data_IF_860704818906
#
_entry.id   IF_860704818906
#
_cell.length_a   1.000
_cell.length_b   1.000
_cell.length_c   1.000
_cell.angle_alpha   90.00
_cell.angle_beta   90.00
_cell.angle_gamma   90.00
#
_symmetry.space_group_name_H-M   'P 1'
#
loop_
_entity.id
_entity.type
_entity.pdbx_description
1 polymer ?
#
# COMPACT_ATOMS: atom_id res chain seq x y z
N UNK A 1 -18.43 22.64 12.61
CA UNK A 1 -16.71 23.11 12.60
C UNK A 1 -16.14 21.92 12.84
N UNK A 2 -14.58 22.38 12.21
CA UNK A 2 -13.31 21.13 12.36
C UNK A 2 -14.32 20.11 11.43
N UNK A 3 -13.12 19.40 10.85
CA UNK A 3 -11.71 19.53 11.01
C UNK A 3 -11.15 19.60 9.41
N UNK A 4 -11.44 20.58 8.89
CA UNK A 4 -10.83 21.05 7.10
C UNK A 4 -8.79 21.46 7.53
N UNK A 5 -8.47 20.70 8.08
CA UNK A 5 -7.06 21.21 8.62
C UNK A 5 -5.99 20.26 8.67
N UNK A 6 -6.73 18.76 8.93
CA UNK A 6 -5.56 17.53 9.80
C UNK A 6 -4.89 17.05 8.52
N UNK A 7 -5.70 16.93 7.29
CA UNK A 7 -5.17 16.14 6.20
C UNK A 7 -4.86 17.33 4.71
N UNK A 8 -4.14 18.20 4.94
CA UNK A 8 -3.63 18.66 4.19
C UNK A 8 -2.88 18.36 2.62
N UNK A 9 -2.35 17.42 2.57
CA UNK A 9 -0.82 17.22 2.20
C UNK A 9 -0.43 16.07 1.46
N UNK A 10 -0.11 14.92 2.07
CA UNK A 10 0.31 13.19 1.83
C UNK A 10 -1.06 12.46 2.27
N UNK A 11 -1.86 13.22 3.41
CA UNK A 11 -2.90 12.41 4.14
C UNK A 11 -3.87 12.85 3.82
N UNK A 12 -4.49 13.68 2.73
CA UNK A 12 -5.65 13.51 1.73
C UNK A 12 -5.44 12.20 0.38
N UNK A 13 -4.62 11.79 0.16
CA UNK A 13 -4.55 10.74 -0.25
C UNK A 13 -4.65 9.37 -0.01
N UNK A 14 -5.04 9.73 1.48
CA UNK A 14 -4.79 8.38 2.08
C UNK A 14 -6.25 8.08 2.81
N UNK A 15 -6.79 9.51 3.37
CA UNK A 15 -8.11 9.15 3.89
C UNK A 15 -9.28 10.25 3.28
N UNK A 16 -10.24 9.36 3.40
CA UNK A 16 -11.65 9.57 2.61
C UNK A 16 -12.29 10.95 3.37
N UNK A 17 -12.97 11.93 2.57
CA UNK A 17 -13.49 12.91 3.62
C UNK A 17 -14.40 12.80 4.79
N UNK A 18 -14.98 11.27 5.01
CA UNK A 18 -15.31 10.82 6.45
C UNK A 18 -14.23 10.49 6.99
N UNK A 19 -12.76 11.08 6.80
CA UNK A 19 -11.84 10.93 8.08
C UNK A 19 -11.07 9.57 8.23
N UNK A 20 -12.27 8.22 7.56
CA UNK A 20 -11.33 6.80 7.20
C UNK A 20 -10.58 6.63 5.77
N UNK A 21 -10.13 5.32 6.37
CA UNK A 21 -8.86 4.80 4.95
C UNK A 21 -9.49 3.12 4.82
N UNK A 22 -9.56 2.99 4.08
CA UNK A 22 -8.97 1.12 3.87
C UNK A 22 -7.78 1.00 3.25
N UNK A 23 -6.80 0.45 3.83
CA UNK A 23 -5.39 0.22 3.39
C UNK A 23 -5.14 -1.24 3.69
N UNK A 24 -4.58 -1.65 2.11
CA UNK A 24 -3.92 -2.83 2.38
C UNK A 24 -2.64 -2.94 2.26
N UNK A 25 -2.24 -4.09 3.13
CA UNK A 25 -0.84 -4.21 3.32
C UNK A 25 0.11 -5.00 2.41
N UNK A 26 0.94 -4.65 1.77
CA UNK A 26 1.48 -5.70 0.29
C UNK A 26 3.05 -5.82 0.84
N UNK A 27 3.24 -5.92 2.14
CA UNK A 27 4.87 -5.84 2.35
C UNK A 27 5.24 -7.07 2.72
N UNK A 28 4.41 -7.85 3.34
CA UNK A 28 5.05 -9.30 3.39
C UNK A 28 5.92 -9.95 3.00
N UNK A 29 6.52 -9.72 1.55
CA UNK A 29 7.08 -10.36 0.56
C UNK A 29 8.68 -9.84 0.49
N UNK A 30 8.88 -8.78 1.43
CA UNK A 30 10.17 -8.30 1.93
C UNK A 30 10.83 -9.35 2.79
N UNK A 31 10.11 -10.10 3.61
CA UNK A 31 10.53 -10.84 4.63
C UNK A 31 10.13 -12.29 4.49
N UNK A 32 9.25 -12.70 3.98
CA UNK A 32 8.63 -14.32 3.78
C UNK A 32 8.51 -14.79 2.12
N UNK A 33 9.28 -13.77 1.31
CA UNK A 33 9.07 -13.93 -0.44
C UNK A 33 7.74 -14.08 -0.97
N UNK A 34 7.34 -14.96 -1.82
CA UNK A 34 6.33 -15.01 -2.45
C UNK A 34 4.90 -15.51 -1.94
N UNK A 35 4.48 -15.04 -0.60
CA UNK A 35 3.05 -16.08 -0.07
C UNK A 35 2.00 -16.38 -1.08
N UNK A 36 1.14 -17.40 -1.08
CA UNK A 36 0.64 -18.46 -2.01
C UNK A 36 -0.57 -17.20 -2.32
N UNK A 37 -0.73 -17.04 -3.65
CA UNK A 37 -1.52 -16.41 -4.55
C UNK A 37 -0.69 -14.84 -4.18
N UNK A 38 0.09 -14.54 -4.19
CA UNK A 38 1.01 -13.33 -4.74
C UNK A 38 2.13 -13.31 -5.51
N UNK A 39 2.09 -14.76 -6.40
CA UNK A 39 2.85 -14.96 -7.27
C UNK A 39 2.94 -14.03 -8.43
N UNK A 40 1.95 -13.27 -8.63
CA UNK A 40 1.84 -12.42 -9.60
C UNK A 40 1.30 -10.95 -8.85
N UNK A 41 2.37 -9.83 -8.52
CA UNK A 41 1.91 -8.84 -7.83
C UNK A 41 1.08 -7.77 -8.62
N UNK A 42 1.16 -8.12 -10.08
CA UNK A 42 0.69 -6.94 -10.96
C UNK A 42 -0.77 -7.16 -10.91
N UNK A 43 -1.42 -8.62 -10.65
CA UNK A 43 -2.54 -8.51 -10.89
C UNK A 43 -3.09 -8.50 -9.30
N UNK A 44 -2.91 -8.91 -8.61
CA UNK A 44 -2.86 -8.74 -6.71
C UNK A 44 -3.13 -7.21 -6.79
N UNK A 45 -1.74 -6.57 -7.02
CA UNK A 45 -2.02 -5.13 -6.96
C UNK A 45 -3.56 -4.34 -7.68
N UNK A 46 -3.63 -4.69 -9.47
CA UNK A 46 -4.57 -4.00 -9.60
C UNK A 46 -5.76 -4.44 -9.11
N UNK A 47 -6.11 -6.13 -8.73
CA UNK A 47 -7.28 -6.42 -7.89
C UNK A 47 -7.36 -5.57 -6.60
N UNK A 48 -6.34 -5.39 -5.94
CA UNK A 48 -6.44 -4.71 -4.65
C UNK A 48 -7.13 -3.28 -4.85
N UNK A 49 -6.54 -2.15 -6.12
CA UNK A 49 -6.91 -1.19 -6.79
C UNK A 49 -8.47 -0.57 -7.15
N UNK A 50 -8.51 -1.90 -7.91
CA UNK A 50 -10.47 -2.20 -8.30
C UNK A 50 -11.38 -2.36 -6.99
N UNK A 51 -10.51 -3.29 -5.91
CA UNK A 51 -11.33 -3.38 -4.96
C UNK A 51 -11.93 -2.22 -3.99
N UNK A 52 -11.31 -0.95 -4.61
CA UNK A 52 -11.28 0.37 -3.62
C UNK A 52 -10.73 0.33 -2.31
N UNK A 53 -9.43 -0.21 -2.48
CA UNK A 53 -8.32 0.51 -1.40
C UNK A 53 -7.73 1.76 -1.60
N UNK A 54 -7.91 2.20 -0.20
CA UNK A 54 -7.48 4.27 -0.45
C UNK A 54 -6.34 4.20 -0.66
N UNK A 55 -5.19 3.17 -0.15
CA UNK A 55 -3.83 3.37 0.30
C UNK A 55 -3.64 1.76 0.24
N UNK A 56 -1.82 1.90 -0.25
CA UNK A 56 -1.55 0.07 0.22
C UNK A 56 0.13 0.49 0.83
N UNK A 57 0.53 -0.29 1.65
CA UNK A 57 1.25 -0.03 2.37
C UNK A 57 2.08 -1.59 1.74
N UNK A 58 3.60 -1.06 1.64
CA UNK A 58 4.64 -1.97 0.47
C UNK A 58 5.80 -1.68 0.71
N UNK A 59 6.87 -2.37 0.55
CA UNK A 59 8.01 -2.64 -0.08
C UNK A 59 8.59 -1.27 -1.06
N UNK A 60 9.41 -0.63 -0.91
CA UNK A 60 9.83 0.65 -1.60
C UNK A 60 10.23 -0.26 -3.13
N UNK A 61 10.89 -1.55 -3.33
CA UNK A 61 11.01 -2.31 -5.02
C UNK A 61 9.87 -2.43 -5.14
N UNK A 62 8.78 -3.05 -4.46
CA UNK A 62 7.53 -3.32 -5.22
C UNK A 62 7.08 -2.21 -5.83
N UNK A 63 6.73 -1.00 -4.68
CA UNK A 63 6.32 0.14 -5.52
C UNK A 63 6.99 0.97 -6.60
N UNK A 64 8.24 0.77 -6.93
CA UNK A 64 9.25 1.34 -7.78
C UNK A 64 8.78 -0.22 -9.09
N UNK A 65 8.61 -1.07 -9.31
CA UNK A 65 8.71 -2.09 -9.84
C UNK A 65 6.61 -1.84 -10.37
N UNK A 66 5.84 -1.80 -9.55
CA UNK A 66 4.41 -1.44 -10.13
C UNK A 66 4.08 -0.49 -10.00
N UNK A 67 4.50 0.50 -10.37
CA UNK A 67 4.17 2.20 -10.10
C UNK A 67 2.94 2.46 -10.98
N UNK A 68 2.45 1.66 -12.25
CA UNK A 68 1.46 2.01 -13.13
C UNK A 68 0.10 1.21 -11.91
N UNK A 69 0.07 -0.04 -11.41
CA UNK A 69 -0.71 -0.48 -10.39
C UNK A 69 -1.08 0.36 -9.09
N UNK A 70 -0.25 0.95 -8.63
CA UNK A 70 -0.14 1.75 -7.41
C UNK A 70 -0.83 3.30 -7.39
N UNK A 71 -0.07 3.59 -8.67
CA UNK A 71 -0.25 5.23 -8.46
C UNK A 71 -2.01 6.08 -8.75
N UNK A 72 -2.83 5.05 -8.65
CA UNK A 72 -4.49 5.47 -8.69
C UNK A 72 -4.62 5.56 -7.08
N UNK A 73 -3.81 4.95 -6.32
CA UNK A 73 -4.21 5.17 -4.33
C UNK A 73 -2.97 5.70 -3.83
N UNK A 74 -3.44 6.09 -2.50
CA UNK A 74 -1.93 6.25 -1.86
C UNK A 74 -1.05 5.18 -1.21
N UNK A 75 0.05 5.95 -1.19
CA UNK A 75 1.30 5.17 -1.01
C UNK A 75 1.85 5.20 0.33
N UNK A 76 2.42 4.13 0.91
CA UNK A 76 2.83 3.95 2.14
C UNK A 76 3.87 2.98 2.42
N UNK A 77 4.66 3.49 2.58
CA UNK A 77 6.31 2.58 2.00
C UNK A 77 6.94 1.76 3.26
N UNK A 78 6.97 0.61 3.83
CA UNK A 78 7.84 0.03 4.60
C UNK A 78 9.23 0.30 4.76
N UNK A 79 9.97 1.30 5.57
CA UNK A 79 10.86 1.95 5.90
C UNK A 79 11.47 0.45 6.74
N UNK A 80 11.05 -0.08 7.59
CA UNK A 80 11.68 -1.26 8.35
C UNK A 80 11.84 -2.43 7.72
N UNK A 81 12.73 -3.11 8.06
CA UNK A 81 13.32 -4.67 7.69
C UNK A 81 14.77 -4.79 8.24
N UNK A 82 14.94 -6.20 8.03
CA UNK A 82 16.76 -6.63 8.29
C UNK A 82 16.18 -7.96 8.52
N UNK A 83 15.28 -9.00 8.84
CA UNK A 83 15.14 -10.51 9.35
C UNK A 83 14.41 -10.93 8.15
N UNK A 84 14.81 -12.10 7.42
CA UNK A 84 13.92 -13.59 6.63
C UNK A 84 13.38 -14.07 7.72
N UNK A 85 11.92 -15.22 6.95
CA UNK A 85 12.23 -16.26 7.64
C UNK A 85 13.51 -17.64 7.96
N UNK A 86 14.37 -17.08 6.89
CA UNK A 86 15.46 -18.01 7.19
C UNK A 86 16.51 -17.68 8.16
N UNK A 87 16.47 -16.81 9.30
CA UNK A 87 17.69 -16.17 9.71
C UNK A 87 18.45 -15.16 9.19
#
# INVERSE_FOLDING_TARGET
MENKSMFTRRLSRIFRRDGRAFIVAFDHGLTEGPAKGMESPAEVLAAIVSGGADAILTSYGTARRFVQQIAPVGLILRLDSGTTTLG
#
